data_IF_447288810641
#
_entry.id   IF_447288810641
#
_cell.length_a   1.000
_cell.length_b   1.000
_cell.length_c   1.000
_cell.angle_alpha   90.00
_cell.angle_beta   90.00
_cell.angle_gamma   90.00
#
_symmetry.space_group_name_H-M   'P 1'
#
loop_
_entity.id
_entity.type
_entity.pdbx_description
1 polymer ?
#
# COMPACT_ATOMS: atom_id res chain seq x y z
N UNK A 1 -6.66 34.55 -0.72
CA UNK A 1 -6.92 34.20 0.16
C UNK A 1 -7.92 32.64 0.45
N UNK A 2 -8.13 32.17 -0.81
CA UNK A 2 -8.52 30.77 -0.82
C UNK A 2 -7.66 29.85 -0.15
N UNK A 3 -6.07 29.61 -0.91
CA UNK A 3 -5.54 28.80 -0.44
C UNK A 3 -4.90 28.63 1.33
N UNK A 4 -5.12 29.44 1.22
CA UNK A 4 -4.84 29.56 3.37
C UNK A 4 -6.06 28.77 4.13
N UNK A 5 -7.16 28.80 3.37
CA UNK A 5 -8.45 28.13 4.36
C UNK A 5 -7.92 26.47 4.39
N UNK A 6 -6.99 26.03 3.40
CA UNK A 6 -7.05 24.25 2.52
C UNK A 6 -5.75 24.14 3.48
N UNK A 7 -5.13 25.03 4.26
CA UNK A 7 -3.95 24.19 4.67
C UNK A 7 -4.47 24.30 6.24
N UNK A 8 -5.46 25.08 6.95
CA UNK A 8 -5.47 25.42 8.48
C UNK A 8 -4.55 26.61 9.06
N UNK A 9 -3.75 27.26 8.10
CA UNK A 9 -3.30 28.36 8.75
C UNK A 9 -4.09 29.85 9.02
N UNK A 10 -4.17 29.83 10.56
CA UNK A 10 -4.66 31.16 10.91
C UNK A 10 -3.86 32.48 10.44
N UNK A 11 -2.49 32.25 10.53
CA UNK A 11 -2.34 33.76 9.26
C UNK A 11 -0.53 33.35 8.60
N UNK A 12 -0.85 33.99 8.26
CA UNK A 12 0.85 33.87 6.98
C UNK A 12 1.95 35.07 7.63
N UNK A 13 2.61 34.18 8.29
CA UNK A 13 3.75 35.82 9.38
C UNK A 13 4.31 36.27 7.69
N UNK A 14 4.26 37.41 7.99
CA UNK A 14 5.00 37.93 6.39
C UNK A 14 5.63 38.75 7.65
N UNK A 15 6.95 38.47 8.15
CA UNK A 15 8.22 38.81 8.68
C UNK A 15 9.00 39.45 7.23
N UNK A 16 8.60 40.52 7.45
CA UNK A 16 9.97 41.63 6.45
C UNK A 16 11.51 41.12 6.73
N UNK A 17 12.10 40.33 5.80
CA UNK A 17 13.60 40.32 5.83
C UNK A 17 14.00 41.70 5.73
N UNK A 18 14.62 42.35 7.02
CA UNK A 18 15.22 43.41 6.70
C UNK A 18 17.24 42.52 6.37
N UNK A 19 16.67 42.77 4.85
CA UNK A 19 18.61 42.89 4.74
C UNK A 19 19.05 43.95 5.12
N UNK A 20 20.59 43.82 5.62
CA UNK A 20 21.32 45.10 6.28
C UNK A 20 22.21 45.65 5.14
N UNK A 21 22.47 46.90 5.12
CA UNK A 21 23.05 47.50 4.18
C UNK A 21 24.74 46.69 4.21
N UNK A 22 25.08 46.69 3.15
CA UNK A 22 26.15 46.39 3.81
C UNK A 22 27.63 47.05 3.23
N UNK A 23 28.97 47.31 3.46
CA UNK A 23 30.11 47.92 2.91
C UNK A 23 30.65 46.76 2.13
N UNK A 24 31.44 47.58 0.94
CA UNK A 24 32.18 47.17 -0.03
C UNK A 24 33.08 45.95 -0.23
N UNK A 25 33.28 45.89 1.39
CA UNK A 25 34.52 44.99 1.47
C UNK A 25 33.94 43.52 1.95
N UNK A 26 32.77 43.76 2.42
CA UNK A 26 31.64 42.51 2.46
C UNK A 26 31.76 41.73 1.67
N UNK A 27 32.41 40.24 1.18
CA UNK A 27 32.36 39.68 0.32
C UNK A 27 31.04 38.56 0.14
N UNK A 28 30.37 38.89 -0.70
CA UNK A 28 29.27 38.11 -1.14
C UNK A 28 29.01 36.57 -1.65
N UNK A 29 30.67 36.19 -1.66
CA UNK A 29 30.65 34.42 -2.01
C UNK A 29 30.14 33.68 -0.39
N UNK A 30 30.64 34.24 0.69
CA UNK A 30 30.74 33.27 1.84
C UNK A 30 29.28 32.90 2.25
N UNK A 31 28.16 33.52 1.96
CA UNK A 31 26.92 33.63 2.39
C UNK A 31 25.52 33.08 1.45
N UNK A 32 26.21 33.30 0.09
CA UNK A 32 25.72 33.09 -0.97
C UNK A 32 25.45 31.64 -1.57
N UNK A 33 27.28 30.61 -1.35
CA UNK A 33 27.62 29.77 -1.54
C UNK A 33 27.16 28.14 -0.31
N UNK A 34 26.97 29.11 1.38
CA UNK A 34 26.21 28.62 2.16
C UNK A 34 24.92 28.07 1.74
N UNK A 35 24.16 29.39 1.44
CA UNK A 35 22.84 29.15 1.30
C UNK A 35 22.48 27.84 0.16
N UNK A 36 23.12 28.45 -0.91
CA UNK A 36 23.33 27.01 -2.14
C UNK A 36 23.66 26.16 -1.83
N UNK A 37 24.21 25.75 -0.67
CA UNK A 37 24.91 24.27 -0.66
C UNK A 37 23.91 24.01 0.29
N UNK A 38 23.55 24.32 1.37
CA UNK A 38 22.29 23.84 2.44
C UNK A 38 21.05 23.60 1.07
N UNK A 39 20.77 23.85 -0.10
CA UNK A 39 19.38 23.72 -0.30
C UNK A 39 19.75 22.76 -1.52
N UNK A 40 21.11 22.24 -1.45
CA UNK A 40 21.22 21.32 -2.31
C UNK A 40 21.68 19.89 -2.07
N UNK A 41 22.00 20.21 -0.84
CA UNK A 41 22.19 19.50 0.18
C UNK A 41 21.35 18.13 0.58
N UNK A 42 19.82 19.37 0.99
CA UNK A 42 18.81 18.54 1.22
C UNK A 42 18.05 18.82 -0.11
N UNK A 43 17.81 18.77 -0.87
CA UNK A 43 17.67 18.30 -2.28
C UNK A 43 18.13 16.66 -2.59
N UNK A 44 19.80 16.61 -2.69
CA UNK A 44 19.97 15.38 -2.69
C UNK A 44 20.20 14.42 -1.51
N UNK A 45 20.49 14.59 0.17
CA UNK A 45 20.52 14.49 0.97
C UNK A 45 18.98 13.76 1.41
N UNK A 46 17.78 14.57 1.00
CA UNK A 46 16.77 14.43 1.75
C UNK A 46 15.61 13.85 0.55
N UNK A 47 15.29 15.31 -0.08
CA UNK A 47 14.57 15.19 -0.51
C UNK A 47 14.11 13.92 -2.28
N UNK A 48 15.61 13.90 -2.71
CA UNK A 48 15.93 12.64 -3.50
C UNK A 48 16.00 11.42 -3.32
N UNK A 49 16.57 11.22 -1.50
CA UNK A 49 16.21 9.81 -1.32
C UNK A 49 14.70 9.20 -1.05
N UNK A 50 14.01 10.46 -0.82
CA UNK A 50 12.83 10.60 -0.02
C UNK A 50 11.70 10.26 -1.37
N UNK A 51 12.09 10.78 -2.31
CA UNK A 51 11.54 10.42 -3.66
C UNK A 51 12.18 8.74 -4.06
N UNK A 52 13.24 8.40 -4.11
CA UNK A 52 13.66 7.26 -5.15
C UNK A 52 13.13 6.15 -4.13
N UNK A 53 13.23 6.32 -2.54
CA UNK A 53 12.13 4.79 -1.11
C UNK A 53 10.82 5.27 -2.14
N UNK A 54 10.33 6.20 -2.17
CA UNK A 54 8.83 6.11 -2.39
C UNK A 54 8.81 5.32 -3.31
N UNK A 55 9.58 5.87 -4.83
CA UNK A 55 9.20 5.00 -6.12
C UNK A 55 9.51 3.42 -5.62
N UNK A 56 10.67 3.21 -5.21
CA UNK A 56 10.84 1.81 -5.08
C UNK A 56 10.05 1.04 -4.39
N UNK A 57 9.37 2.07 -3.21
CA UNK A 57 8.37 1.23 -2.69
C UNK A 57 7.25 0.51 -3.29
N UNK A 58 6.86 1.90 -4.46
CA UNK A 58 5.53 1.71 -5.25
C UNK A 58 5.63 0.33 -6.33
N UNK A 59 6.97 0.70 -6.72
CA UNK A 59 7.04 -0.87 -7.81
C UNK A 59 7.67 -2.27 -7.04
N UNK A 60 8.29 -1.82 -5.52
CA UNK A 60 8.29 -3.19 -5.40
C UNK A 60 6.77 -3.88 -5.23
N UNK A 61 5.43 -2.91 -4.65
CA UNK A 61 4.38 -3.07 -4.46
C UNK A 61 3.46 -3.91 -5.53
N UNK A 62 3.93 -3.13 -7.09
CA UNK A 62 3.36 -2.88 -8.52
C UNK A 62 4.13 -4.46 -8.39
N UNK A 63 5.26 -4.98 -8.53
CA UNK A 63 5.42 -6.28 -8.91
C UNK A 63 5.15 -7.30 -7.46
N UNK A 64 4.51 -7.49 -6.88
CA UNK A 64 3.88 -8.42 -6.03
C UNK A 64 2.24 -7.91 -6.08
N UNK A 65 2.08 -6.83 -6.82
CA UNK A 65 0.50 -7.00 -7.18
C UNK A 65 0.22 -7.53 -8.52
N UNK A 66 0.97 -7.55 -9.36
CA UNK A 66 1.33 -8.05 -10.74
C UNK A 66 1.10 -9.75 -9.94
N UNK A 67 2.14 -10.44 -9.13
CA UNK A 67 2.26 -11.63 -9.04
C UNK A 67 0.85 -12.44 -8.50
N UNK A 68 0.27 -11.43 -7.34
CA UNK A 68 -0.63 -11.59 -6.93
C UNK A 68 -2.26 -11.95 -7.97
N UNK A 69 -2.17 -11.20 -8.63
CA UNK A 69 -2.92 -10.66 -9.79
C UNK A 69 -2.75 -12.56 -10.80
N UNK A 70 -1.88 -13.02 -11.07
CA UNK A 70 -1.54 -14.45 -11.37
C UNK A 70 -2.26 -15.52 -10.70
N UNK A 71 -1.92 -15.00 -9.27
CA UNK A 71 -2.31 -15.92 -8.70
C UNK A 71 -4.17 -16.49 -8.55
N UNK A 72 -4.55 -14.92 -8.15
CA UNK A 72 -5.76 -15.00 -7.80
C UNK A 72 -6.61 -14.67 -9.47
N UNK A 73 -5.97 -15.01 -10.57
CA UNK A 73 -6.85 -14.95 -11.70
C UNK A 73 -7.83 -15.63 -12.14
N UNK A 74 -8.13 -16.45 -11.35
CA UNK A 74 -9.49 -17.37 -11.42
C UNK A 74 -10.74 -16.02 -11.34
N UNK A 75 -10.69 -14.95 -10.23
CA UNK A 75 -11.28 -14.15 -10.23
C UNK A 75 -11.72 -12.82 -11.07
N UNK A 76 -10.56 -13.05 -11.80
CA UNK A 76 -10.86 -11.84 -13.00
C UNK A 76 -12.27 -12.47 -14.17
N UNK A 77 -13.09 -11.76 -14.12
CA UNK A 77 -14.13 -12.20 -14.91
C UNK A 77 -15.25 -13.69 -14.53
N UNK A 78 -15.08 -13.73 -13.70
CA UNK A 78 -15.63 -15.47 -12.69
C UNK A 78 -17.07 -15.62 -14.00
N UNK A 79 -17.52 -14.64 -13.62
CA UNK A 79 -19.16 -15.05 -14.41
C UNK A 79 -19.13 -15.83 -15.97
N UNK A 80 -17.57 -15.24 -16.29
CA UNK A 80 -17.79 -15.37 -17.92
C UNK A 80 -17.00 -16.41 -18.16
N UNK A 81 -16.11 -16.69 -17.03
CA UNK A 81 -14.75 -17.72 -17.51
C UNK A 81 -15.30 -18.90 -18.25
N UNK A 82 -14.25 -19.75 -18.90
CA UNK A 82 -14.33 -20.95 -19.48
C UNK A 82 -14.38 -21.88 -18.39
N UNK A 83 -15.08 -22.87 -17.87
CA UNK A 83 -14.95 -24.09 -17.28
C UNK A 83 -13.55 -24.79 -17.09
N UNK A 84 -13.15 -24.73 -18.32
CA UNK A 84 -11.48 -25.45 -18.09
C UNK A 84 -10.13 -24.54 -17.93
N UNK A 85 -10.59 -23.38 -17.83
CA UNK A 85 -10.09 -22.03 -17.07
C UNK A 85 -9.68 -22.21 -16.05
N UNK A 86 -11.17 -22.30 -15.28
CA UNK A 86 -11.24 -22.56 -13.75
C UNK A 86 -10.22 -23.52 -13.34
N UNK A 87 -10.55 -24.83 -13.72
CA UNK A 87 -9.78 -25.46 -13.31
C UNK A 87 -8.22 -25.34 -12.89
N UNK A 88 -7.58 -25.01 -14.46
CA UNK A 88 -6.03 -24.68 -14.62
C UNK A 88 -5.89 -23.58 -13.51
N UNK A 89 -6.57 -22.61 -13.45
CA UNK A 89 -5.93 -21.42 -12.41
C UNK A 89 -6.64 -21.63 -11.01
N UNK A 90 -7.73 -22.78 -10.67
CA UNK A 90 -7.85 -22.92 -9.54
C UNK A 90 -6.37 -23.58 -8.64
N UNK A 91 -6.45 -25.13 -9.45
CA UNK A 91 -5.02 -25.62 -9.53
C UNK A 91 -3.82 -24.71 -9.42
N UNK A 92 -3.73 -23.91 -9.94
CA UNK A 92 -2.42 -22.92 -9.41
C UNK A 92 -2.52 -22.23 -8.17
N UNK A 93 -3.58 -21.55 -7.68
CA UNK A 93 -4.01 -21.09 -6.24
C UNK A 93 -3.98 -21.88 -5.49
N UNK A 94 -4.64 -23.28 -5.56
CA UNK A 94 -4.36 -24.17 -4.24
C UNK A 94 -2.92 -24.50 -4.45
N UNK A 95 -1.86 -24.67 -5.00
CA UNK A 95 -0.53 -24.70 -5.08
C UNK A 95 -0.01 -24.03 -4.62
N UNK A 96 -0.66 -22.61 -4.90
CA UNK A 96 0.31 -21.55 -4.24
C UNK A 96 0.10 -21.57 -2.59
N UNK A 97 -1.18 -22.48 -2.12
CA UNK A 97 -1.29 -22.57 -0.25
C UNK A 97 -2.00 -23.92 -0.12
N UNK A 98 -0.89 -24.75 -0.45
CA UNK A 98 -1.14 -26.11 -0.12
C UNK A 98 -2.06 -26.70 1.15
N UNK A 99 -2.12 -25.91 2.13
CA UNK A 99 -2.37 -26.26 3.46
C UNK A 99 -3.46 -25.34 3.79
N UNK A 100 -4.24 -24.35 2.32
CA UNK A 100 -5.42 -23.90 3.30
C UNK A 100 -6.66 -24.42 2.32
N UNK A 101 -6.53 -25.08 1.04
CA UNK A 101 -7.68 -25.44 -0.09
C UNK A 101 -7.28 -26.85 -0.43
N UNK A 102 -8.57 -27.58 -0.31
CA UNK A 102 -8.59 -28.67 -1.47
C UNK A 102 -8.96 -28.64 -2.66
N UNK A 103 -8.18 -29.19 -3.38
CA UNK A 103 -8.23 -28.53 -5.02
C UNK A 103 -9.50 -29.07 -5.68
N UNK A 104 -9.92 -30.11 -5.19
CA UNK A 104 -11.45 -30.39 -5.80
C UNK A 104 -12.81 -30.14 -5.08
N UNK A 105 -12.16 -30.04 -3.98
CA UNK A 105 -13.55 -28.80 -3.42
C UNK A 105 -13.39 -27.56 -4.26
N UNK A 106 -12.06 -26.83 -3.94
CA UNK A 106 -12.09 -25.88 -4.90
C UNK A 106 -12.34 -25.51 -6.28
N UNK A 107 -12.34 -26.03 -7.18
CA UNK A 107 -12.53 -26.28 -8.67
C UNK A 107 -14.85 -26.05 -8.42
N UNK A 108 -14.51 -27.60 -7.82
CA UNK A 108 -16.40 -27.48 -7.95
C UNK A 108 -16.85 -26.42 -7.21
N UNK A 109 -16.57 -25.41 -6.10
CA UNK A 109 -16.53 -24.50 -5.92
C UNK A 109 -16.90 -23.53 -6.53
N UNK A 110 -15.78 -23.44 -7.34
CA UNK A 110 -16.18 -22.00 -8.65
C UNK A 110 -17.13 -22.49 -9.04
N UNK A 111 -17.07 -23.61 -10.41
CA UNK A 111 -18.14 -23.48 -10.96
C UNK A 111 -19.27 -23.59 -10.59
N UNK A 112 -19.62 -24.05 -9.18
CA UNK A 112 -20.85 -23.92 -8.77
C UNK A 112 -21.32 -22.23 -8.31
N UNK A 113 -20.36 -21.82 -7.97
CA UNK A 113 -20.79 -20.11 -7.79
C UNK A 113 -21.00 -19.37 -8.83
N UNK A 114 -19.71 -19.71 -9.92
CA UNK A 114 -20.32 -19.20 -11.03
C UNK A 114 -21.78 -19.38 -12.02
N UNK A 115 -22.58 -20.48 -11.68
CA UNK A 115 -23.64 -20.91 -11.70
C UNK A 115 -24.23 -20.02 -11.10
N UNK A 116 -23.97 -19.97 -9.94
CA UNK A 116 -25.13 -18.85 -8.71
C UNK A 116 -25.05 -17.07 -9.51
N UNK A 117 -23.94 -16.91 -9.86
CA UNK A 117 -23.37 -15.73 -10.25
C UNK A 117 -24.48 -15.53 -11.48
N UNK A 118 -24.26 -16.30 -12.61
CA UNK A 118 -25.27 -16.50 -13.82
C UNK A 118 -27.01 -16.06 -13.28
N UNK A 119 -27.21 -17.03 -12.73
CA UNK A 119 -28.61 -17.12 -12.27
C UNK A 119 -28.96 -15.68 -11.45
N UNK A 120 -28.43 -15.09 -10.47
CA UNK A 120 -28.45 -13.69 -9.87
C UNK A 120 -27.96 -12.46 -10.66
N UNK A 121 -27.22 -12.38 -11.59
CA UNK A 121 -26.34 -11.62 -12.93
C UNK A 121 -25.87 -10.87 -11.71
N UNK A 122 -24.90 -11.42 -11.21
CA UNK A 122 -23.85 -11.18 -10.31
C UNK A 122 -22.53 -10.98 -11.24
N UNK A 123 -21.60 -9.57 -11.34
CA UNK A 123 -20.33 -9.21 -12.23
C UNK A 123 -19.34 -9.33 -11.25
N UNK A 124 -19.73 -8.69 -10.14
CA UNK A 124 -18.25 -8.67 -9.62
C UNK A 124 -18.27 -9.38 -8.63
N UNK A 125 -16.74 -9.71 -7.93
CA UNK A 125 -16.00 -10.47 -7.11
C UNK A 125 -17.12 -10.32 -5.60
N UNK A 126 -17.07 -8.71 -5.42
CA UNK A 126 -17.13 -8.29 -3.84
C UNK A 126 -18.98 -8.52 -3.98
N UNK A 127 -19.95 -8.27 -5.10
CA UNK A 127 -21.26 -8.89 -4.72
C UNK A 127 -21.41 -10.28 -4.28
N UNK A 128 -20.24 -11.13 -5.41
CA UNK A 128 -20.20 -12.65 -5.11
C UNK A 128 -20.13 -12.89 -3.54
N UNK A 129 -19.49 -12.48 -3.08
CA UNK A 129 -19.05 -12.71 -1.99
C UNK A 129 -19.69 -12.12 -0.73
N UNK A 130 -20.45 -11.13 -1.35
CA UNK A 130 -21.32 -10.38 0.01
C UNK A 130 -22.98 -11.44 -0.15
N UNK A 131 -23.08 -11.98 -1.55
CA UNK A 131 -23.92 -12.98 -1.50
C UNK A 131 -23.86 -14.23 -1.19
N UNK A 132 -22.81 -14.99 -1.13
CA UNK A 132 -22.41 -16.20 -0.27
C UNK A 132 -22.55 -15.73 1.73
N UNK A 133 -21.87 -14.42 2.03
CA UNK A 133 -22.11 -13.90 3.14
C UNK A 133 -23.84 -13.99 3.89
N UNK A 134 -24.46 -13.32 2.76
CA UNK A 134 -25.90 -12.54 3.13
C UNK A 134 -27.02 -14.12 3.16
N UNK A 135 -26.63 -14.95 2.67
CA UNK A 135 -26.75 -16.39 2.63
C UNK A 135 -26.92 -17.62 2.84
N UNK A 136 -25.84 -17.28 3.88
CA UNK A 136 -24.98 -18.34 4.23
C UNK A 136 -24.67 -19.36 4.16
N UNK A 137 -24.23 -19.16 3.02
CA UNK A 137 -23.51 -20.01 1.75
C UNK A 137 -22.25 -20.54 1.94
N UNK A 138 -21.64 -19.75 3.64
CA UNK A 138 -19.93 -20.16 3.50
C UNK A 138 -19.86 -21.37 4.19
N UNK A 139 -20.76 -22.57 4.32
CA UNK A 139 -20.43 -23.99 4.58
C UNK A 139 -20.62 -24.63 3.65
N UNK A 140 -21.29 -24.45 2.16
CA UNK A 140 -21.36 -24.66 1.03
C UNK A 140 -20.27 -24.30 -0.29
N UNK A 141 -19.37 -23.36 0.58
CA UNK A 141 -18.03 -22.63 -0.37
C UNK A 141 -17.25 -22.37 0.73
N UNK A 142 -16.79 -23.35 1.54
CA UNK A 142 -15.61 -22.65 2.20
C UNK A 142 -14.33 -22.39 1.97
N UNK A 143 -13.59 -23.29 1.00
CA UNK A 143 -12.61 -23.08 0.05
C UNK A 143 -12.74 -21.58 -0.55
N UNK A 144 -13.84 -21.71 -1.60
CA UNK A 144 -13.68 -20.68 -2.56
C UNK A 144 -13.97 -19.04 -1.32
N UNK A 145 -14.59 -18.80 -0.02
CA UNK A 145 -14.67 -18.35 0.91
C UNK A 145 -13.63 -17.44 0.98
N UNK A 146 -12.39 -19.06 1.68
CA UNK A 146 -10.86 -18.22 2.20
C UNK A 146 -10.62 -17.54 0.77
N UNK A 147 -10.27 -18.52 0.01
CA UNK A 147 -10.09 -17.62 -1.12
C UNK A 147 -10.05 -16.15 -1.78
N UNK A 148 -11.30 -15.63 -1.96
CA UNK A 148 -12.13 -14.40 -1.24
C UNK A 148 -11.68 -13.39 -0.65
N UNK A 149 -11.40 -14.08 0.26
CA UNK A 149 -11.30 -13.30 2.08
C UNK A 149 -9.42 -12.88 1.99
N UNK A 150 -8.89 -13.68 1.61
CA UNK A 150 -7.64 -13.48 1.22
C UNK A 150 -7.03 -12.83 0.23
N UNK A 151 -7.94 -12.86 -1.18
CA UNK A 151 -7.76 -11.81 -2.43
C UNK A 151 -8.13 -10.39 -1.73
N UNK A 152 -9.30 -10.06 -1.56
CA UNK A 152 -9.90 -9.03 -0.87
C UNK A 152 -8.92 -8.12 0.31
N UNK A 153 -8.42 -8.79 0.91
CA UNK A 153 -7.97 -8.01 2.16
C UNK A 153 -6.50 -7.93 1.65
N UNK A 154 -6.09 -8.37 1.27
CA UNK A 154 -4.15 -8.24 0.52
C UNK A 154 -4.01 -6.93 0.47
N UNK A 155 -5.09 -6.04 -0.46
CA UNK A 155 -4.52 -4.66 -0.85
C UNK A 155 -5.07 -3.63 0.26
N UNK A 156 -6.05 -4.27 1.71
CA UNK A 156 -5.66 -3.46 2.83
C UNK A 156 -4.45 -3.55 3.67
N UNK A 157 -3.69 -4.65 3.71
CA UNK A 157 -3.00 -5.41 4.73
C UNK A 157 -1.48 -4.23 4.24
N UNK A 158 -1.37 -4.13 2.69
CA UNK A 158 0.08 -3.10 2.27
C UNK A 158 -0.63 -1.83 3.14
N UNK A 159 -1.79 -1.08 2.92
CA UNK A 159 -1.21 -0.11 3.12
C UNK A 159 -1.45 -0.30 4.91
N UNK A 160 -2.32 -0.74 5.71
CA UNK A 160 -1.69 -0.69 7.21
C UNK A 160 -0.67 -0.42 7.65
N UNK A 161 0.85 -1.43 7.13
CA UNK A 161 1.92 -1.94 7.40
C UNK A 161 2.90 -1.17 7.07
N UNK A 162 2.59 -0.07 6.15
CA UNK A 162 3.25 1.50 5.83
C UNK A 162 2.90 1.86 6.51
N UNK A 163 1.77 2.19 7.34
CA UNK A 163 1.11 3.11 8.65
C UNK A 163 2.33 2.46 10.21
N UNK A 164 1.62 1.32 10.11
CA UNK A 164 2.71 0.79 11.11
C UNK A 164 4.31 0.82 11.08
N UNK A 165 4.89 0.75 9.90
CA UNK A 165 6.01 0.77 9.94
C UNK A 165 7.04 2.52 10.42
N UNK A 166 5.97 3.27 9.80
CA UNK A 166 6.27 4.65 10.39
C UNK A 166 6.47 5.10 11.36
N UNK A 167 5.18 4.43 12.22
CA UNK A 167 5.29 4.86 13.79
C UNK A 167 6.39 3.96 14.56
N UNK A 168 7.29 2.76 14.11
CA UNK A 168 8.02 2.08 14.85
C UNK A 168 9.23 2.61 14.64
N UNK A 169 9.70 3.25 13.32
CA UNK A 169 10.79 3.72 12.93
C UNK A 169 10.58 5.71 13.43
N UNK A 170 9.70 5.92 14.22
CA UNK A 170 9.65 7.10 14.40
C UNK A 170 9.80 7.44 16.06
N UNK A 171 9.73 6.32 16.84
CA UNK A 171 9.84 6.14 18.07
C UNK A 171 11.28 5.35 18.74
N UNK A 172 11.87 4.94 17.81
CA UNK A 172 13.11 3.77 17.80
C UNK A 172 14.04 5.38 18.07
N UNK A 173 14.17 6.40 17.58
CA UNK A 173 15.53 7.21 17.45
C UNK A 173 15.62 8.67 18.09
N UNK A 174 14.70 8.54 19.15
CA UNK A 174 14.27 9.75 20.52
C UNK A 174 15.34 8.88 21.92
N UNK A 175 15.59 7.63 22.43
CA UNK A 175 15.97 6.50 23.49
C UNK A 175 17.26 6.50 23.25
N UNK A 176 17.93 7.10 22.53
CA UNK A 176 19.93 6.87 22.36
C UNK A 176 20.52 8.54 22.80
N UNK A 177 19.99 8.71 23.80
CA UNK A 177 21.43 9.70 24.58
C UNK A 177 20.48 10.27 25.83
N UNK A 178 20.76 9.45 26.80
CA UNK A 178 20.97 9.66 28.30
C UNK A 178 21.49 8.38 28.88
N UNK A 179 22.76 7.92 28.94
CA UNK A 179 23.10 7.53 30.05
C UNK A 179 24.21 7.12 29.83
N UNK A 180 24.60 8.23 30.63
CA UNK A 180 26.34 8.41 31.36
C UNK A 180 26.30 8.82 32.49
N UNK A 181 26.43 8.19 34.11
CA UNK A 181 26.85 8.21 35.10
C UNK A 181 26.48 7.24 35.99
N UNK A 182 27.22 5.92 36.17
CA UNK A 182 27.49 5.74 37.60
C UNK A 182 28.84 5.46 37.68
N UNK A 183 29.82 6.10 38.51
CA UNK A 183 31.23 6.20 38.36
C UNK A 183 30.96 5.29 40.08
N UNK A 184 31.66 4.26 40.23
CA UNK A 184 32.63 3.25 41.05
C UNK A 184 32.90 3.69 42.53
#
# INVERSE_FOLDING_TARGET
>A
MKALAFCNMDSVNYQRNRTRKRFADENRDSEDKAVTNSRKTFRTSVYIKIIDNMTGQLRHRMGNYCSLGTRFEIFKDLHDKDPHKINVEAERLAESYPNDFDIDSLINECLHSQGYMKLENIKYLKECFAYISNNDLKSTFPNLEIAMRIFLSIPVTSCSAEIGNKIYYGRGKTEQHNDFIYVK
#
